data_IF_396771230542
#
_entry.id   IF_396771230542
#
_cell.length_a   1.000
_cell.length_b   1.000
_cell.length_c   1.000
_cell.angle_alpha   90.00
_cell.angle_beta   90.00
_cell.angle_gamma   90.00
#
_symmetry.space_group_name_H-M   'P 1'
#
loop_
_entity.id
_entity.type
_entity.pdbx_description
1 polymer ?
#
# COMPACT_ATOMS: atom_id res chain seq x y z
N UNK A 1 31.13 -63.43 -50.43
CA UNK A 1 30.85 -63.51 -51.50
C UNK A 1 29.11 -63.79 -52.16
N UNK A 2 28.61 -63.30 -53.29
CA UNK A 2 27.51 -62.30 -53.19
C UNK A 2 26.82 -63.10 -53.86
N UNK A 3 25.25 -62.90 -53.00
CA UNK A 3 24.13 -63.81 -53.48
C UNK A 3 23.17 -62.46 -54.07
N UNK A 4 22.59 -62.41 -55.31
CA UNK A 4 21.73 -62.77 -55.92
C UNK A 4 20.33 -62.71 -55.49
N UNK A 5 19.32 -61.95 -56.48
CA UNK A 5 18.80 -61.64 -57.74
C UNK A 5 17.40 -61.18 -57.82
N UNK A 6 16.79 -60.56 -58.81
CA UNK A 6 15.29 -60.81 -59.19
C UNK A 6 14.55 -59.64 -58.49
N UNK A 7 13.79 -59.05 -59.11
CA UNK A 7 13.04 -58.75 -60.40
C UNK A 7 12.31 -58.24 -60.63
N UNK A 8 11.89 -57.53 -61.41
CA UNK A 8 10.63 -55.97 -61.81
C UNK A 8 9.19 -56.59 -60.90
N UNK A 9 8.50 -56.36 -60.61
CA UNK A 9 7.17 -55.91 -60.86
C UNK A 9 6.14 -54.22 -60.45
N UNK A 10 5.66 -53.67 -60.98
CA UNK A 10 4.53 -53.44 -61.32
C UNK A 10 3.95 -52.46 -60.21
N UNK A 11 3.64 -51.49 -59.99
CA UNK A 11 2.70 -50.35 -60.66
C UNK A 11 1.50 -51.09 -59.79
N UNK A 12 0.56 -49.44 -59.05
CA UNK A 12 -0.26 -48.99 -58.52
C UNK A 12 -0.15 -48.92 -56.95
N UNK A 13 0.73 -47.70 -56.57
CA UNK A 13 0.12 -46.93 -55.39
C UNK A 13 0.22 -45.40 -55.73
N UNK A 14 -0.95 -45.06 -57.09
CA UNK A 14 -1.31 -44.06 -56.86
C UNK A 14 -3.42 -44.27 -56.20
N UNK A 15 -3.40 -43.49 -55.58
CA UNK A 15 -4.95 -43.98 -54.99
C UNK A 15 -5.25 -44.54 -53.84
N UNK A 16 -4.71 -44.06 -52.84
CA UNK A 16 -5.92 -44.24 -51.48
C UNK A 16 -5.06 -42.74 -50.43
N UNK A 17 -4.79 -41.80 -50.82
CA UNK A 17 -4.42 -41.06 -50.45
C UNK A 17 -5.89 -40.04 -49.55
N UNK A 18 -6.60 -41.09 -48.54
CA UNK A 18 -7.17 -40.46 -47.44
C UNK A 18 -8.40 -41.88 -46.62
N UNK A 19 -7.28 -41.79 -45.54
CA UNK A 19 -7.83 -42.67 -44.22
C UNK A 19 -6.50 -42.45 -43.60
N UNK A 20 -6.72 -41.61 -42.49
CA UNK A 20 -6.29 -41.81 -41.46
C UNK A 20 -6.71 -40.63 -40.59
N UNK A 21 -7.75 -41.24 -39.63
CA UNK A 21 -8.08 -40.61 -38.67
C UNK A 21 -7.00 -39.40 -37.81
N UNK A 22 -7.54 -38.64 -37.86
CA UNK A 22 -6.17 -37.57 -37.12
C UNK A 22 -7.48 -37.58 -36.02
N UNK A 23 -6.30 -38.00 -34.91
CA UNK A 23 -6.63 -37.75 -33.34
C UNK A 23 -6.43 -36.36 -33.22
N UNK A 24 -7.58 -35.76 -32.76
CA UNK A 24 -7.29 -34.43 -32.08
C UNK A 24 -6.74 -34.49 -30.51
N UNK A 25 -5.36 -34.33 -30.44
CA UNK A 25 -4.73 -33.93 -29.46
C UNK A 25 -5.00 -32.81 -28.78
N UNK A 26 -6.04 -32.96 -28.17
CA UNK A 26 -6.34 -32.10 -26.62
C UNK A 26 -4.97 -31.77 -26.13
N UNK A 27 -4.64 -30.62 -26.88
CA UNK A 27 -3.33 -30.11 -25.77
C UNK A 27 -4.25 -29.40 -25.08
N UNK A 28 -4.10 -29.39 -23.99
CA UNK A 28 -4.62 -28.82 -22.80
C UNK A 28 -3.58 -27.60 -22.38
N UNK A 29 -4.03 -26.37 -22.90
CA UNK A 29 -3.43 -24.96 -22.31
C UNK A 29 -2.92 -25.46 -20.69
N UNK A 30 -1.47 -25.50 -21.08
CA UNK A 30 -0.79 -25.64 -19.88
C UNK A 30 0.81 -25.30 -20.64
N UNK A 31 0.76 -24.33 -21.16
CA UNK A 31 2.37 -23.79 -21.16
C UNK A 31 1.96 -21.94 -21.51
N UNK A 32 1.35 -21.16 -20.58
CA UNK A 32 1.51 -19.87 -20.41
C UNK A 32 2.57 -19.44 -19.42
N UNK A 33 3.47 -19.28 -19.65
CA UNK A 33 4.41 -17.95 -18.60
C UNK A 33 4.01 -17.33 -18.60
N UNK A 34 3.02 -17.13 -17.69
CA UNK A 34 2.06 -15.95 -17.39
C UNK A 34 3.66 -14.61 -17.17
N UNK A 35 3.69 -13.57 -18.05
CA UNK A 35 4.23 -12.47 -18.24
C UNK A 35 3.50 -11.37 -17.55
N UNK A 36 3.17 -10.87 -16.54
CA UNK A 36 2.22 -9.93 -16.06
C UNK A 36 1.55 -9.88 -14.64
N UNK A 37 0.41 -9.57 -13.76
CA UNK A 37 0.62 -9.49 -12.41
C UNK A 37 -0.90 -10.01 -12.05
N UNK A 38 -1.02 -11.26 -11.83
CA UNK A 38 -2.13 -12.27 -11.38
C UNK A 38 -2.65 -11.54 -9.93
N UNK A 39 -4.19 -11.86 -10.78
CA UNK A 39 -5.24 -11.06 -9.24
C UNK A 39 -5.69 -12.13 -8.72
N UNK A 40 -5.11 -11.58 -7.16
CA UNK A 40 -5.51 -12.46 -6.24
C UNK A 40 -6.87 -11.69 -5.12
N UNK A 41 -7.71 -12.88 -5.08
CA UNK A 41 -8.96 -12.43 -4.54
C UNK A 41 -9.24 -12.24 -2.89
N UNK A 42 -9.75 -11.22 -2.59
CA UNK A 42 -9.90 -10.89 -0.78
C UNK A 42 -9.85 -13.00 -0.43
N UNK A 43 -10.97 -13.77 -1.20
CA UNK A 43 -10.99 -15.08 0.01
C UNK A 43 -9.88 -15.89 -0.62
N UNK A 44 -9.18 -15.55 -1.37
CA UNK A 44 -7.68 -16.08 -1.43
C UNK A 44 -6.50 -15.50 -0.35
N UNK A 45 -6.57 -14.21 -0.62
CA UNK A 45 -5.66 -13.58 0.39
C UNK A 45 -6.14 -13.28 2.12
N UNK A 46 -7.29 -13.19 2.26
CA UNK A 46 -7.53 -12.45 3.41
C UNK A 46 -7.38 -10.98 3.50
N UNK A 47 -7.21 -10.54 2.59
CA UNK A 47 -6.89 -8.74 2.91
C UNK A 47 -8.43 -8.30 2.30
N UNK A 48 -9.40 -7.51 2.80
CA UNK A 48 -10.48 -7.13 2.81
C UNK A 48 -10.41 -5.84 3.09
N UNK A 49 -9.61 -5.02 3.09
CA UNK A 49 -9.36 -3.76 3.50
C UNK A 49 -9.65 -2.66 1.59
N UNK A 50 -10.62 -1.74 2.54
CA UNK A 50 -10.96 -0.93 1.04
C UNK A 50 -11.64 0.60 1.64
N UNK A 51 -10.52 1.08 1.41
CA UNK A 51 -10.89 3.15 1.83
C UNK A 51 -11.90 3.57 1.05
N UNK A 52 -12.89 3.21 1.56
CA UNK A 52 -14.56 3.96 1.49
C UNK A 52 -14.69 5.48 1.62
N UNK A 53 -15.05 6.17 1.15
CA UNK A 53 -15.15 7.67 1.00
C UNK A 53 -16.73 7.66 0.85
N UNK A 54 -17.25 8.36 2.06
CA UNK A 54 -18.64 8.65 1.98
C UNK A 54 -18.60 10.22 2.32
N UNK A 55 -19.14 10.49 0.97
CA UNK A 55 -19.35 12.40 1.37
C UNK A 55 -20.91 12.75 1.38
N UNK A 56 -20.99 14.06 2.23
CA UNK A 56 -22.12 14.65 2.28
C UNK A 56 -21.96 15.79 2.38
N UNK A 57 -22.84 16.95 2.93
CA UNK A 57 -22.69 18.11 3.08
C UNK A 57 -21.62 19.22 3.34
N UNK A 58 -21.36 18.19 4.50
CA UNK A 58 -19.43 18.84 4.87
C UNK A 58 -18.62 18.02 4.14
N UNK A 59 -18.59 16.89 3.93
CA UNK A 59 -17.49 16.24 3.25
C UNK A 59 -17.73 16.17 2.04
N UNK A 60 -17.24 16.88 0.75
CA UNK A 60 -17.35 16.85 -0.30
C UNK A 60 -16.02 18.08 -0.97
N UNK A 61 -15.78 17.62 -2.48
CA UNK A 61 -14.96 18.14 -2.95
C UNK A 61 -15.14 19.70 -2.99
N UNK A 62 -16.32 19.94 -3.12
CA UNK A 62 -16.17 21.62 -2.63
C UNK A 62 -16.26 22.44 -1.90
N UNK A 63 -15.98 21.73 -0.77
CA UNK A 63 -16.03 22.23 0.56
C UNK A 63 -14.72 21.94 1.35
N UNK A 64 -14.02 20.47 0.20
CA UNK A 64 -12.55 20.14 0.91
C UNK A 64 -12.07 19.51 0.05
N UNK A 65 -11.20 20.34 -1.01
CA UNK A 65 -10.43 20.15 -1.99
C UNK A 65 -9.48 18.48 -2.00
N UNK A 66 -9.20 18.38 -0.75
CA UNK A 66 -8.29 17.50 -0.18
C UNK A 66 -8.84 16.18 0.36
N UNK A 67 -10.33 15.99 -0.26
CA UNK A 67 -11.36 14.45 0.13
C UNK A 67 -11.20 13.44 -0.58
N UNK A 68 -10.12 13.74 -1.64
CA UNK A 68 -9.74 12.16 -2.63
C UNK A 68 -8.08 12.37 -2.25
N UNK A 69 -7.76 13.04 -1.47
CA UNK A 69 -6.17 12.59 -1.18
C UNK A 69 -6.32 10.93 -0.34
N UNK A 70 -5.48 10.26 -1.50
CA UNK A 70 -5.66 8.76 -0.45
C UNK A 70 -5.04 8.54 0.83
N UNK A 71 -5.46 7.69 1.72
CA UNK A 71 -4.58 7.58 2.43
C UNK A 71 -3.16 6.26 2.31
N UNK A 72 -2.02 6.06 2.96
CA UNK A 72 -0.83 5.34 2.82
C UNK A 72 -0.80 4.27 2.98
N UNK A 73 0.11 3.07 2.39
CA UNK A 73 0.06 1.77 2.33
C UNK A 73 1.62 1.67 3.02
N UNK A 74 1.70 0.99 4.12
CA UNK A 74 3.21 0.37 4.61
C UNK A 74 3.40 -0.89 4.34
N UNK A 75 4.80 -0.73 3.95
CA UNK A 75 4.92 -2.61 3.81
C UNK A 75 6.28 -2.68 5.03
N UNK A 76 6.06 -3.68 5.86
CA UNK A 76 7.14 -3.97 6.95
C UNK A 76 7.27 -5.37 7.62
N UNK A 77 8.11 -5.37 8.53
CA UNK A 77 8.29 -6.97 8.94
C UNK A 77 7.84 -6.52 10.25
N UNK A 78 6.66 -6.97 10.76
CA UNK A 78 6.73 -6.80 11.97
C UNK A 78 7.05 -7.43 13.03
N UNK A 79 7.42 -8.45 13.07
CA UNK A 79 8.19 -9.48 13.64
C UNK A 79 9.48 -10.17 13.36
N UNK A 80 9.85 -9.80 12.05
CA UNK A 80 11.04 -9.41 12.15
C UNK A 80 11.36 -11.56 11.32
N UNK A 81 10.19 -12.39 11.04
CA UNK A 81 10.61 -13.34 10.36
C UNK A 81 10.87 -13.35 8.77
N UNK A 82 11.01 -12.50 8.43
CA UNK A 82 11.58 -12.48 6.94
C UNK A 82 10.50 -11.94 5.87
N UNK A 83 8.67 -12.26 6.32
CA UNK A 83 7.55 -11.87 5.80
C UNK A 83 7.64 -10.59 5.64
N UNK A 84 7.39 -9.72 4.61
CA UNK A 84 6.81 -8.33 4.32
C UNK A 84 4.95 -9.00 4.84
N UNK A 85 4.49 -7.54 5.82
CA UNK A 85 3.19 -7.26 6.07
C UNK A 85 2.64 -6.74 5.56
N UNK A 86 1.04 -6.36 5.82
CA UNK A 86 0.87 -4.91 5.16
C UNK A 86 0.02 -4.09 6.54
N UNK A 87 0.17 -2.94 5.92
CA UNK A 87 -0.32 -1.62 6.67
C UNK A 87 -1.33 -0.98 6.22
N UNK A 88 -2.16 -0.54 5.64
CA UNK A 88 -3.55 0.31 5.43
C UNK A 88 -3.98 1.22 6.11
N UNK A 89 -3.64 2.87 6.03
CA UNK A 89 -4.60 3.54 7.05
C UNK A 89 -5.77 3.89 5.74
N UNK A 90 -6.38 4.76 6.89
CA UNK A 90 -8.11 4.90 6.14
C UNK A 90 -7.85 6.81 6.34
N UNK A 91 -8.93 7.16 5.26
CA UNK A 91 -9.59 8.22 5.84
C UNK A 91 -10.78 8.72 6.86
N UNK A 92 -11.90 7.71 7.19
CA UNK A 92 -12.82 7.65 7.55
C UNK A 92 -12.72 6.36 8.42
N UNK A 93 -11.77 5.55 8.22
CA UNK A 93 -12.89 3.73 9.05
C UNK A 93 -11.67 3.79 9.55
N UNK A 94 -10.96 2.45 10.22
CA UNK A 94 -9.87 1.65 10.77
C UNK A 94 -9.11 1.73 9.61
N UNK A 95 -7.66 2.12 10.36
CA UNK A 95 -6.41 1.41 9.81
C UNK A 95 -6.57 -0.22 9.84
N UNK A 96 -6.05 -0.82 9.01
CA UNK A 96 -5.74 -2.12 8.77
C UNK A 96 -3.98 -2.93 8.70
N UNK A 97 -3.94 -3.57 9.96
CA UNK A 97 -2.72 -4.77 10.10
C UNK A 97 -2.72 -6.30 9.60
N UNK A 98 -1.85 -5.91 8.46
CA UNK A 98 -2.59 -7.61 8.02
C UNK A 98 -1.12 -8.60 8.22
N UNK A 99 -0.96 -9.42 9.09
CA UNK A 99 0.29 -10.26 9.64
C UNK A 99 0.25 -11.78 8.12
N UNK A 100 0.97 -11.66 7.55
CA UNK A 100 1.56 -12.28 6.77
C UNK A 100 2.01 -13.84 7.24
N UNK A 101 1.20 -14.66 6.92
CA UNK A 101 1.52 -16.06 6.97
C UNK A 101 1.80 -17.46 5.82
N UNK A 102 2.52 -16.51 5.16
CA UNK A 102 3.30 -16.89 3.92
C UNK A 102 1.86 -17.46 2.59
N UNK A 103 2.56 -17.35 1.17
CA UNK A 103 1.57 -17.86 0.90
C UNK A 103 0.53 -17.02 0.08
N UNK A 104 0.45 -15.40 0.20
CA UNK A 104 -0.15 -14.22 0.21
C UNK A 104 -1.50 -14.66 0.92
N UNK A 105 -1.47 -15.66 2.06
CA UNK A 105 -1.93 -15.29 3.14
C UNK A 105 -2.07 -14.57 4.05
N UNK A 106 -2.81 -13.63 4.70
CA UNK A 106 -3.01 -12.59 5.85
C UNK A 106 -3.76 -12.43 6.97
N UNK A 107 -3.58 -12.28 7.77
CA UNK A 107 -4.38 -12.14 8.76
C UNK A 107 -4.41 -10.44 9.36
N UNK A 108 -5.62 -10.17 9.73
CA UNK A 108 -6.42 -9.02 10.11
C UNK A 108 -5.90 -9.16 11.63
N UNK A 109 -4.57 -8.60 11.76
CA UNK A 109 -4.29 -8.33 13.67
C UNK A 109 -4.56 -6.78 14.16
N UNK A 110 -4.73 -6.33 13.60
CA UNK A 110 -4.96 -4.64 13.72
C UNK A 110 -5.87 -4.51 15.14
N UNK A 111 -6.67 -4.82 15.82
CA UNK A 111 -7.25 -4.94 17.11
C UNK A 111 -6.33 -5.24 17.93
N UNK A 112 -5.81 -6.73 17.89
CA UNK A 112 -4.90 -7.16 18.61
C UNK A 112 -3.41 -6.42 18.87
N UNK A 113 -3.26 -5.54 17.69
CA UNK A 113 -1.65 -5.12 17.68
C UNK A 113 -2.11 -3.53 17.89
N UNK A 114 -3.16 -3.12 18.31
CA UNK A 114 -3.51 -1.69 18.86
C UNK A 114 -3.53 -0.60 18.02
N UNK A 115 -3.33 -1.05 16.49
CA UNK A 115 -3.17 0.31 15.87
C UNK A 115 -4.26 0.47 14.72
N UNK A 116 -5.42 0.33 14.86
CA UNK A 116 -6.78 0.55 14.48
C UNK A 116 -7.29 2.42 13.98
N UNK A 117 -7.02 2.95 14.82
CA UNK A 117 -7.40 4.28 14.74
C UNK A 117 -8.51 4.45 14.51
N UNK A 118 -8.96 5.74 13.72
CA UNK A 118 -9.84 5.66 12.42
C UNK A 118 -10.54 6.82 12.34
N UNK A 119 -10.20 8.02 13.83
CA UNK A 119 -10.81 9.24 13.47
C UNK A 119 -10.46 9.86 12.74
N UNK A 120 -9.06 9.92 12.77
CA UNK A 120 -7.90 10.70 11.86
C UNK A 120 -8.17 10.54 10.17
N UNK A 121 -8.17 11.46 9.19
CA UNK A 121 -8.30 11.65 8.22
C UNK A 121 -6.49 11.16 7.77
N UNK A 122 -6.39 10.11 7.33
CA UNK A 122 -5.14 9.83 7.62
C UNK A 122 -4.59 10.37 6.17
N UNK A 123 -3.03 10.40 6.07
CA UNK A 123 -2.57 10.83 4.06
C UNK A 123 -1.15 9.89 4.35
N UNK A 124 -0.60 9.91 4.22
CA UNK A 124 0.87 9.32 4.29
C UNK A 124 0.96 8.18 5.35
N UNK A 125 1.64 6.90 4.86
CA UNK A 125 2.43 6.18 5.97
C UNK A 125 3.65 6.15 5.20
N UNK A 126 4.85 6.05 6.84
CA UNK A 126 6.26 6.43 6.50
C UNK A 126 6.24 4.78 7.40
N UNK A 127 7.81 3.81 7.23
CA UNK A 127 8.00 2.99 7.39
C UNK A 127 9.19 3.10 7.82
N UNK A 128 9.39 3.04 9.56
CA UNK A 128 11.07 3.78 9.62
C UNK A 128 11.18 2.77 11.36
N UNK A 129 12.35 2.03 11.29
CA UNK A 129 12.79 1.81 12.80
C UNK A 129 13.56 3.19 13.20
N UNK A 130 12.20 4.19 13.98
CA UNK A 130 12.63 5.55 14.40
C UNK A 130 13.44 5.78 15.98
N UNK A 131 13.38 4.64 16.57
CA UNK A 131 14.43 4.35 18.02
C UNK A 131 14.99 3.31 17.93
N UNK A 132 15.92 3.02 16.37
CA UNK A 132 17.35 2.37 16.17
C UNK A 132 17.31 0.97 16.71
N UNK A 133 16.11 0.04 17.30
CA UNK A 133 16.18 -0.87 18.29
C UNK A 133 15.77 -1.98 17.38
N UNK A 134 15.95 -1.89 15.68
CA UNK A 134 15.85 -3.04 14.62
C UNK A 134 14.66 -3.39 14.32
N UNK A 135 13.54 -2.91 14.64
CA UNK A 135 12.38 -3.26 14.20
C UNK A 135 11.99 -1.67 13.69
N UNK A 136 10.91 -2.11 12.48
CA UNK A 136 10.05 -1.07 12.19
C UNK A 136 9.01 -0.79 12.55
N UNK A 137 8.91 0.75 12.81
CA UNK A 137 7.83 1.60 13.19
C UNK A 137 6.83 1.84 12.53
N UNK A 138 5.56 2.57 12.58
CA UNK A 138 4.41 2.86 11.75
C UNK A 138 4.25 4.65 12.33
N UNK A 139 4.83 5.57 10.94
CA UNK A 139 4.16 7.01 11.37
C UNK A 139 3.49 7.19 10.50
N UNK A 140 2.32 7.86 10.65
CA UNK A 140 1.25 7.98 9.87
C UNK A 140 0.66 9.97 9.71
N UNK A 141 0.51 10.51 8.77
CA UNK A 141 0.58 11.79 8.37
C UNK A 141 -0.90 11.46 8.76
N UNK A 142 -2.14 12.87 9.27
CA UNK A 142 -3.11 13.57 9.70
C UNK A 142 -2.74 14.85 8.83
N UNK A 143 -4.46 14.90 8.22
CA UNK A 143 -4.55 16.56 7.35
C UNK A 143 -6.27 17.06 7.49
N UNK A 144 -6.94 16.13 7.65
CA UNK A 144 -8.42 17.00 6.24
C UNK A 144 -9.62 17.41 8.22
N UNK A 145 -8.89 16.86 9.66
CA UNK A 145 -9.88 17.12 10.00
C UNK A 145 -10.12 18.60 10.79
N UNK A 146 -11.49 19.33 10.66
CA UNK A 146 -11.19 20.34 11.62
C UNK A 146 -10.32 20.51 13.14
N UNK A 147 -11.05 19.24 13.90
CA UNK A 147 -10.72 19.16 14.86
C UNK A 147 -9.02 18.81 15.04
N UNK A 148 -8.42 19.94 15.60
CA UNK A 148 -7.02 19.66 15.87
C UNK A 148 -6.31 18.29 16.63
N UNK A 149 -6.90 18.15 17.60
CA UNK A 149 -6.42 16.63 18.35
C UNK A 149 -6.85 15.31 16.91
N UNK A 150 -7.80 15.69 16.21
CA UNK A 150 -7.90 14.49 15.25
C UNK A 150 -6.82 14.93 13.64
N UNK A 151 -6.28 15.68 13.85
CA UNK A 151 -4.99 15.74 13.02
C UNK A 151 -3.59 15.82 13.34
N UNK A 152 -3.47 15.58 14.57
CA UNK A 152 -2.24 14.84 15.22
C UNK A 152 -1.96 13.56 14.24
N UNK A 153 -0.77 13.92 13.95
CA UNK A 153 -0.03 12.82 13.31
C UNK A 153 0.77 11.37 14.49
N UNK A 154 0.31 10.38 13.78
CA UNK A 154 0.49 9.15 14.70
C UNK A 154 1.85 7.90 14.37
N UNK A 155 2.74 8.34 15.72
CA UNK A 155 3.74 7.19 15.58
C UNK A 155 3.14 5.72 16.17
N UNK A 156 3.04 4.85 15.78
CA UNK A 156 3.02 3.71 16.55
C UNK A 156 4.58 2.68 16.66
N UNK A 157 5.09 2.98 17.75
CA UNK A 157 6.19 1.90 18.12
C UNK A 157 5.87 1.30 18.31
N UNK A 158 6.73 -0.32 17.63
CA UNK A 158 6.93 -1.76 17.97
C UNK A 158 7.44 -2.30 19.30
N UNK A 159 6.21 -2.67 19.73
CA UNK A 159 6.79 -3.66 20.94
C UNK A 159 7.33 -5.06 20.77
N UNK A 160 7.92 -5.54 19.80
CA UNK A 160 8.48 -6.92 19.23
C UNK A 160 7.79 -7.71 19.47
N UNK A 161 6.31 -7.95 19.80
CA UNK A 161 5.08 -9.06 20.24
C UNK A 161 4.09 -8.75 19.43
N UNK A 162 3.98 -8.42 18.23
CA UNK A 162 2.77 -7.78 17.46
C UNK A 162 1.96 -6.55 17.69
N UNK A 163 2.21 -6.16 18.72
CA UNK A 163 1.67 -4.89 19.25
C UNK A 163 2.40 -3.45 19.25
N UNK A 164 1.44 -2.29 18.75
CA UNK A 164 2.34 -1.30 19.21
C UNK A 164 1.85 -0.79 20.07
N UNK A 165 2.60 1.07 20.30
CA UNK A 165 2.45 1.83 21.24
C UNK A 165 2.19 3.56 20.65
N UNK A 166 0.89 4.08 20.45
CA UNK A 166 1.20 5.17 19.99
C UNK A 166 1.81 6.08 21.43
N UNK A 167 2.86 7.08 19.81
CA UNK A 167 4.20 7.67 20.89
C UNK A 167 4.38 8.78 20.35
N UNK A 168 3.53 9.59 19.18
CA UNK A 168 3.81 10.38 18.71
C UNK A 168 4.31 11.98 19.27
N UNK A 169 3.12 12.23 20.33
CA UNK A 169 3.57 13.36 21.65
C UNK A 169 4.90 12.98 22.33
N UNK A 170 5.43 11.94 22.76
CA UNK A 170 6.21 11.38 23.39
C UNK A 170 7.77 11.65 22.55
N UNK A 171 7.83 11.33 21.19
CA UNK A 171 8.65 11.92 20.43
C UNK A 171 8.77 13.42 19.79
N UNK A 172 7.83 14.26 20.30
CA UNK A 172 7.37 15.41 19.58
C UNK A 172 6.75 15.41 17.85
N UNK A 173 6.46 14.26 17.22
CA UNK A 173 6.17 14.33 15.82
C UNK A 173 4.54 13.92 15.51
N UNK A 174 3.74 14.43 16.95
CA UNK A 174 2.33 14.44 16.97
C UNK A 174 1.93 15.82 16.34
N UNK A 175 2.67 16.66 15.47
CA UNK A 175 2.38 17.47 14.12
C UNK A 175 0.47 17.74 13.75
N UNK A 176 0.24 18.77 14.10
CA UNK A 176 -1.34 18.80 13.91
C UNK A 176 -1.33 20.33 12.40
N UNK A 177 -0.30 20.21 11.44
CA UNK A 177 -0.29 21.45 11.22
C UNK A 177 -0.79 20.92 8.75
N UNK A 178 -1.34 19.61 9.13
CA UNK A 178 -2.40 19.20 8.25
C UNK A 178 -1.13 18.60 6.72
N UNK A 179 -0.49 17.09 7.95
CA UNK A 179 0.65 16.90 7.20
C UNK A 179 0.06 15.76 6.24
N UNK A 180 0.21 15.68 5.00
CA UNK A 180 0.18 15.08 3.98
C UNK A 180 1.08 13.86 3.91
N UNK A 181 2.49 13.54 4.21
CA UNK A 181 3.44 12.79 4.19
C UNK A 181 4.49 13.50 5.12
N UNK A 182 5.52 12.39 5.44
CA UNK A 182 6.44 12.15 6.26
C UNK A 182 8.09 11.77 5.92
N UNK A 183 9.13 12.08 5.56
CA UNK A 183 10.53 11.30 5.42
C UNK A 183 10.99 10.93 6.54
N UNK A 184 11.59 10.02 6.75
CA UNK A 184 12.48 10.19 8.05
C UNK A 184 14.05 9.82 7.48
N UNK A 185 15.41 10.55 7.42
CA UNK A 185 16.59 10.58 7.22
C UNK A 185 17.45 11.32 8.02
N UNK A 186 18.80 10.39 8.06
CA UNK A 186 19.48 11.85 8.91
C UNK A 186 19.84 12.47 7.78
N UNK A 187 20.00 13.63 8.22
CA UNK A 187 20.07 15.05 7.15
C UNK A 187 21.56 15.60 7.61
N UNK A 188 21.63 15.50 8.85
CA UNK A 188 23.65 16.36 9.33
C UNK A 188 24.58 15.06 9.85
N UNK A 189 23.68 13.90 9.68
CA UNK A 189 24.68 12.93 10.08
C UNK A 189 25.79 12.38 11.21
N UNK A 190 24.61 12.82 12.08
CA UNK A 190 24.91 12.46 13.50
C UNK A 190 24.40 10.94 14.06
N UNK A 191 23.71 10.35 13.08
CA UNK A 191 22.76 9.11 13.47
C UNK A 191 22.13 9.02 13.97
N UNK A 192 21.27 10.09 14.52
CA UNK A 192 19.73 10.12 14.69
C UNK A 192 18.98 10.48 13.05
N UNK A 193 17.59 9.91 13.36
CA UNK A 193 16.77 10.20 12.21
C UNK A 193 16.33 11.61 12.35
N UNK A 194 16.53 12.79 11.30
CA UNK A 194 15.33 14.05 10.87
C UNK A 194 14.21 13.60 10.43
N UNK A 195 13.64 14.73 10.76
CA UNK A 195 11.88 14.44 9.63
C UNK A 195 11.36 15.46 9.11
N UNK A 196 11.44 15.14 8.08
CA UNK A 196 10.46 16.25 6.97
C UNK A 196 9.58 15.38 6.85
N UNK A 197 8.82 16.65 6.80
CA UNK A 197 6.98 16.67 7.49
C UNK A 197 6.37 17.61 6.59
N UNK A 198 5.68 17.01 4.99
CA UNK A 198 5.18 17.70 4.09
C UNK A 198 3.78 18.17 4.42
N UNK A 199 3.26 19.70 4.88
CA UNK A 199 2.43 19.79 5.28
C UNK A 199 1.32 20.85 3.83
N UNK A 200 0.10 20.22 4.20
CA UNK A 200 -0.71 21.54 2.79
C UNK A 200 -1.62 23.11 3.35
N UNK A 201 -2.03 23.67 2.91
CA UNK A 201 -2.94 24.57 3.95
C UNK A 201 -4.26 23.82 4.14
N UNK A 202 -4.70 24.70 4.43
CA UNK A 202 -6.69 24.55 5.27
C UNK A 202 -7.34 24.43 3.72
N UNK A 203 -8.51 23.60 3.56
CA UNK A 203 -9.43 23.05 2.61
C UNK A 203 -10.20 24.58 2.19
N UNK A 204 -10.05 25.32 3.36
CA UNK A 204 -11.03 26.54 3.45
C UNK A 204 -10.47 27.49 2.71
N UNK A 205 -11.23 28.56 1.47
CA UNK A 205 -10.92 29.72 1.10
C UNK A 205 -10.45 30.80 2.02
N UNK A 206 -10.72 30.69 3.10
CA UNK A 206 -10.55 31.83 3.73
C UNK A 206 -9.87 32.24 4.69
N UNK A 207 -9.23 30.93 5.24
CA UNK A 207 -7.79 29.97 5.72
C UNK A 207 -6.65 30.07 5.36
N UNK A 208 -7.24 29.48 4.15
CA UNK A 208 -6.30 29.54 3.06
C UNK A 208 -5.43 31.08 2.49
N UNK A 209 -6.63 32.22 1.95
CA UNK A 209 -6.30 32.96 2.10
C UNK A 209 -4.98 33.91 3.03
N UNK A 210 -5.80 33.76 4.13
CA UNK A 210 -5.22 34.15 5.22
C UNK A 210 -3.43 33.81 5.23
N UNK A 211 -3.50 32.53 5.01
CA UNK A 211 -1.70 31.92 5.20
C UNK A 211 -1.19 32.51 3.93
N UNK A 212 -2.13 32.09 2.57
CA UNK A 212 -1.17 32.65 1.04
C UNK A 212 -0.39 33.97 0.84
N UNK A 213 -1.49 34.37 1.71
CA UNK A 213 -1.71 36.01 1.64
C UNK A 213 -1.92 36.59 2.61
N UNK A 214 -0.61 36.95 3.64
CA UNK A 214 -1.45 37.70 5.09
C UNK A 214 -0.91 39.09 4.55
N UNK A 215 -2.10 39.36 4.64
CA UNK A 215 -2.21 41.06 4.87
C UNK A 215 -0.93 41.63 4.33
N UNK A 216 -0.60 42.04 2.74
CA UNK A 216 0.79 42.62 2.50
C UNK A 216 -0.14 44.38 2.36
N UNK A 217 -0.17 44.33 3.81
CA UNK A 217 -0.08 45.99 4.28
C UNK A 217 1.48 46.55 3.81
N UNK A 218 1.40 47.25 2.91
CA UNK A 218 3.12 47.90 2.43
C UNK A 218 1.90 49.26 3.28
N UNK A 219 2.37 49.41 4.68
CA UNK A 219 1.82 50.94 5.44
C UNK A 219 3.55 51.27 4.98
N UNK A 220 3.45 52.58 4.16
CA UNK A 220 4.23 53.17 3.91
C UNK A 220 3.61 54.56 4.45
N UNK A 221 4.10 54.98 5.89
CA UNK A 221 4.25 55.89 6.28
C UNK A 221 5.50 56.21 6.75
#
# INVERSE_FOLDING_TARGET
MIKQIFLAASMVSFILACNTKKQEKTTSANDESSVGFILKSPAQTGVHFSNILTEDDQINYLNNEAVYHGAGVGVLDINNDGKMDLFFASNQGDNKLYLNQGNFKFEDITSSAGVAGGAEWAGGVSIVDLNADGWDDIYISCHLSAEESLRKNKLYINQKNNTFIESAEKYGLADASRSIHAVFFDYDLDNDLDAFILNQPPSDYQSRNNIIAPDLKFNFI
#
